data_IF_654788935942
#
_entry.id   IF_654788935942
#
_cell.length_a   1.000
_cell.length_b   1.000
_cell.length_c   1.000
_cell.angle_alpha   90.00
_cell.angle_beta   90.00
_cell.angle_gamma   90.00
#
_symmetry.space_group_name_H-M   'P 1'
#
loop_
_entity.id
_entity.type
_entity.pdbx_description
1 polymer ?
#
# COMPACT_ATOMS: atom_id res chain seq x y z
N UNK A 1 -7.95 3.68 -16.17
CA UNK A 1 -8.93 3.29 -15.20
C UNK A 1 -7.92 2.12 -14.01
N UNK A 2 -8.28 2.84 -12.82
CA UNK A 2 -7.61 2.47 -11.72
C UNK A 2 -8.01 1.01 -11.50
N UNK A 3 -6.56 0.02 -11.30
CA UNK A 3 -7.09 -1.57 -10.75
C UNK A 3 -7.73 -1.10 -8.48
N UNK A 4 -9.07 -1.55 -8.69
CA UNK A 4 -10.00 -1.96 -7.20
C UNK A 4 -9.15 -3.14 -6.97
N UNK A 5 -8.44 -2.86 -5.80
CA UNK A 5 -8.03 -4.38 -5.11
C UNK A 5 -8.04 -4.04 -4.16
N UNK A 6 -8.39 -5.23 -2.63
CA UNK A 6 -7.87 -5.01 -1.75
C UNK A 6 -7.22 -6.34 -1.13
N UNK A 7 -7.02 -5.75 0.25
CA UNK A 7 -6.63 -7.30 1.42
C UNK A 7 -6.98 -7.14 2.28
N UNK A 8 -7.46 -8.11 3.05
CA UNK A 8 -7.21 -8.25 4.86
C UNK A 8 -6.64 -9.73 5.34
N UNK A 9 -6.64 -10.15 6.50
CA UNK A 9 -6.52 -11.14 7.60
C UNK A 9 -7.64 -11.64 7.46
N UNK A 10 -7.69 -12.91 6.56
CA UNK A 10 -8.49 -14.20 6.92
C UNK A 10 -8.74 -14.90 8.82
N UNK A 11 -9.47 -14.57 8.84
CA UNK A 11 -9.96 -14.25 10.37
C UNK A 11 -10.05 -15.86 10.95
N UNK A 12 -9.73 -17.02 10.09
CA UNK A 12 -9.75 -18.44 10.74
C UNK A 12 -7.80 -18.84 10.21
N UNK A 13 -7.42 -18.44 9.06
CA UNK A 13 -6.18 -18.61 9.01
C UNK A 13 -4.84 -17.59 9.65
N UNK A 14 -5.53 -16.36 9.40
CA UNK A 14 -4.55 -15.65 9.52
C UNK A 14 -4.10 -15.06 8.72
N UNK A 15 -4.26 -15.90 7.31
CA UNK A 15 -3.09 -15.22 6.55
C UNK A 15 -3.77 -13.69 5.64
N UNK A 16 -2.96 -13.24 5.17
CA UNK A 16 -3.61 -12.20 3.91
C UNK A 16 -4.07 -12.94 2.78
N UNK A 17 -5.54 -12.54 2.66
CA UNK A 17 -6.12 -12.93 1.59
C UNK A 17 -6.53 -11.59 0.28
N UNK A 18 -6.47 -11.72 -1.14
CA UNK A 18 -6.77 -10.53 -1.77
C UNK A 18 -7.38 -10.90 -2.58
N UNK A 19 -8.41 -9.11 -3.14
CA UNK A 19 -9.12 -9.43 -4.21
C UNK A 19 -10.18 -8.42 -4.27
N UNK A 20 -11.62 -8.52 -4.31
CA UNK A 20 -12.74 -7.88 -4.17
C UNK A 20 -13.32 -7.64 -2.41
N UNK A 21 -13.33 -6.38 -2.05
CA UNK A 21 -13.72 -5.93 -0.86
C UNK A 21 -15.54 -6.29 -0.46
N UNK A 22 -16.28 -6.61 0.22
CA UNK A 22 -17.64 -7.08 0.24
C UNK A 22 -17.89 -6.69 1.60
N UNK A 23 -18.78 -6.23 2.20
CA UNK A 23 -19.08 -5.87 3.47
C UNK A 23 -20.70 -5.99 3.24
N UNK A 24 -21.07 -6.96 4.42
CA UNK A 24 -22.57 -7.12 4.53
C UNK A 24 -23.32 -6.47 5.25
N UNK A 25 -25.03 -6.07 5.68
CA UNK A 25 -25.72 -5.24 6.17
C UNK A 25 -25.64 -5.48 7.82
N UNK A 26 -24.75 -6.86 7.71
CA UNK A 26 -24.78 -7.08 9.51
C UNK A 26 -22.91 -6.83 9.77
N UNK A 27 -22.57 -5.96 9.05
CA UNK A 27 -20.91 -5.39 9.59
C UNK A 27 -20.24 -6.57 8.84
N UNK A 28 -20.27 -7.40 8.75
CA UNK A 28 -19.10 -8.58 8.24
C UNK A 28 -18.28 -8.27 6.59
N UNK A 29 -17.05 -8.29 7.09
CA UNK A 29 -16.34 -7.82 6.11
C UNK A 29 -15.43 -9.47 5.29
N UNK A 30 -15.84 -9.37 3.97
CA UNK A 30 -15.00 -10.61 3.29
C UNK A 30 -13.92 -10.25 1.99
N UNK A 31 -13.10 -10.57 1.53
CA UNK A 31 -12.73 -10.24 0.64
C UNK A 31 -13.11 -11.60 -0.94
N UNK A 32 -13.06 -11.34 -1.33
CA UNK A 32 -13.49 -12.10 -3.06
C UNK A 32 -12.29 -12.23 -3.92
N UNK A 33 -11.49 -13.46 -3.49
CA UNK A 33 -10.21 -13.85 -4.92
C UNK A 33 -11.20 -13.33 -6.30
N UNK A 34 -10.58 -12.29 -6.90
CA UNK A 34 -10.21 -11.75 -8.29
C UNK A 34 -10.64 -12.76 -9.33
N UNK A 35 -9.07 -14.13 -9.45
CA UNK A 35 -8.58 -15.22 -10.39
C UNK A 35 -9.95 -15.94 -10.32
N UNK A 36 -11.11 -16.12 -9.62
CA UNK A 36 -11.90 -17.63 -9.30
C UNK A 36 -12.85 -18.12 -10.78
N UNK A 37 -12.33 -18.86 -10.93
CA UNK A 37 -13.57 -19.72 -12.06
C UNK A 37 -14.17 -20.31 -11.03
N UNK A 38 -15.15 -20.75 -10.35
CA UNK A 38 -15.91 -21.28 -9.58
C UNK A 38 -17.22 -21.17 -9.79
N UNK A 39 -18.39 -21.90 -9.45
CA UNK A 39 -19.77 -21.90 -9.48
C UNK A 39 -20.04 -21.49 -7.73
N UNK A 40 -19.15 -21.77 -6.72
CA UNK A 40 -19.24 -21.32 -5.56
C UNK A 40 -18.16 -20.11 -5.46
N UNK A 41 -18.29 -18.30 -4.55
CA UNK A 41 -17.39 -17.95 -4.26
C UNK A 41 -17.10 -18.03 -2.96
N UNK A 42 -15.77 -19.10 -2.65
CA UNK A 42 -14.86 -18.88 -1.35
C UNK A 42 -15.00 -17.57 -1.07
N UNK A 43 -15.42 -17.10 0.07
CA UNK A 43 -15.62 -15.40 0.20
C UNK A 43 -14.57 -15.90 1.87
N UNK A 44 -13.41 -14.99 1.96
CA UNK A 44 -12.85 -15.50 2.73
C UNK A 44 -13.12 -13.84 3.90
N UNK A 45 -13.68 -14.57 5.06
CA UNK A 45 -14.41 -13.34 6.58
C UNK A 45 -12.73 -12.99 6.56
N UNK A 46 -12.39 -11.70 6.74
CA UNK A 46 -11.60 -10.99 7.41
C UNK A 46 -11.82 -10.35 8.25
N UNK A 47 -10.83 -9.69 9.25
CA UNK A 47 -10.68 -8.90 9.91
C UNK A 47 -10.81 -7.28 9.22
N UNK A 48 -11.85 -6.39 9.91
CA UNK A 48 -12.33 -5.18 9.51
C UNK A 48 -11.26 -4.46 9.50
N UNK A 49 -10.37 -4.43 10.65
CA UNK A 49 -9.07 -3.87 10.84
C UNK A 49 -8.08 -3.59 10.32
N UNK A 50 -8.08 -4.65 9.41
CA UNK A 50 -7.00 -4.76 8.72
C UNK A 50 -7.01 -4.68 7.17
N UNK A 51 -8.28 -4.43 6.70
CA UNK A 51 -8.80 -3.99 5.32
C UNK A 51 -8.18 -3.22 4.74
N UNK A 52 -7.21 -3.45 4.06
CA UNK A 52 -6.42 -2.34 3.16
C UNK A 52 -6.63 -2.34 1.61
N UNK A 53 -6.69 -1.03 1.24
CA UNK A 53 -6.84 -0.87 -0.16
C UNK A 53 -5.67 -0.88 -0.86
N UNK A 54 -5.55 -1.30 -2.20
CA UNK A 54 -4.22 -1.31 -3.17
C UNK A 54 -4.60 0.20 -3.54
N UNK A 55 -3.24 0.73 -3.40
CA UNK A 55 -2.67 2.02 -3.76
C UNK A 55 -2.78 2.35 -4.86
N UNK A 56 -1.97 1.47 -5.67
CA UNK A 56 -2.20 1.50 -7.13
C UNK A 56 -0.55 1.59 -7.61
N UNK A 57 -0.09 1.79 -6.48
CA UNK A 57 1.99 1.74 -6.68
C UNK A 57 2.56 0.44 -6.34
N UNK A 58 3.14 0.11 -7.32
CA UNK A 58 4.55 -1.11 -6.77
C UNK A 58 5.78 -0.27 -6.46
N UNK A 59 6.50 -0.72 -5.50
CA UNK A 59 7.81 -0.97 -4.60
C UNK A 59 8.91 -1.10 -5.81
N UNK A 60 10.06 -1.02 -5.47
CA UNK A 60 11.13 -1.18 -6.74
C UNK A 60 11.19 -2.75 -6.90
N UNK A 61 10.60 -3.73 -5.83
CA UNK A 61 10.49 -5.34 -5.68
C UNK A 61 9.61 -5.92 -6.88
N UNK A 62 8.91 -4.50 -7.08
CA UNK A 62 7.57 -4.98 -7.66
C UNK A 62 5.97 -5.88 -6.60
N UNK A 63 6.39 -5.23 -5.52
CA UNK A 63 5.45 -6.22 -4.62
C UNK A 63 4.57 -4.77 -4.49
N UNK A 64 3.21 -4.95 -4.18
CA UNK A 64 1.84 -4.23 -4.71
C UNK A 64 1.93 -3.34 -3.36
N UNK A 65 1.71 -1.91 -3.18
CA UNK A 65 1.39 -1.18 -1.82
C UNK A 65 0.07 -1.25 -1.81
N UNK A 66 -0.39 -1.41 -0.74
CA UNK A 66 -1.44 -1.03 0.43
C UNK A 66 -1.78 -0.54 1.48
N UNK A 67 -2.62 0.33 1.75
CA UNK A 67 -2.59 1.40 2.37
C UNK A 67 -2.77 -0.15 4.11
N UNK A 68 -1.85 0.72 4.85
CA UNK A 68 -1.32 0.21 5.87
C UNK A 68 0.08 -0.45 5.71
N UNK A 69 0.23 -0.70 4.56
CA UNK A 69 2.11 -1.12 4.63
C UNK A 69 3.07 0.12 5.10
N UNK A 70 4.24 -0.32 5.84
CA UNK A 70 5.36 0.64 5.99
C UNK A 70 6.18 0.34 4.71
N UNK A 71 6.73 1.51 4.02
CA UNK A 71 7.19 2.02 3.15
C UNK A 71 8.68 2.81 3.73
N UNK A 72 9.62 2.42 2.97
CA UNK A 72 11.03 3.18 3.53
C UNK A 72 11.03 4.21 1.69
N UNK A 73 10.84 5.47 1.56
CA UNK A 73 10.61 5.96 0.73
C UNK A 73 11.93 7.27 0.72
N UNK A 74 12.76 7.35 -0.43
CA UNK A 74 13.69 7.91 -0.69
C UNK A 74 13.88 9.02 -2.42
N UNK A 75 13.37 9.43 -2.30
CA UNK A 75 13.52 10.59 -3.65
C UNK A 75 14.67 10.89 -4.00
N UNK A 76 14.83 10.30 -5.62
CA UNK A 76 16.05 10.75 -6.19
C UNK A 76 15.39 12.00 -7.48
N UNK A 77 16.23 12.90 -7.06
CA UNK A 77 16.13 14.49 -8.15
C UNK A 77 17.42 14.00 -9.25
N UNK A 78 16.63 14.23 -10.64
CA UNK A 78 17.73 14.30 -11.56
C UNK A 78 18.06 15.42 -12.08
N UNK A 79 19.17 15.92 -12.96
CA UNK A 79 19.41 17.07 -13.44
C UNK A 79 18.41 17.40 -14.53
N UNK A 80 17.54 16.25 -15.39
CA UNK A 80 16.60 16.37 -15.89
C UNK A 80 15.84 15.24 -16.21
N UNK A 81 14.60 15.32 -17.36
CA UNK A 81 14.06 14.19 -17.43
C UNK A 81 15.25 12.80 -17.90
N UNK A 82 15.91 13.36 -18.35
CA UNK A 82 16.46 11.81 -18.95
C UNK A 82 16.61 10.56 -17.85
N UNK A 83 16.98 11.10 -16.64
CA UNK A 83 17.26 10.57 -15.45
C UNK A 83 18.75 10.00 -15.36
N UNK A 84 19.70 10.18 -16.47
CA UNK A 84 20.95 9.84 -16.30
C UNK A 84 22.05 10.18 -15.53
N UNK A 85 21.84 11.64 -14.71
CA UNK A 85 22.60 12.42 -13.89
C UNK A 85 21.94 12.68 -12.73
N UNK A 86 22.31 12.23 -11.46
CA UNK A 86 21.62 12.72 -9.80
C UNK A 86 21.66 13.91 -9.76
N UNK A 87 21.03 14.61 -9.23
CA UNK A 87 21.72 16.13 -8.58
C UNK A 87 21.56 16.26 -6.98
N UNK A 88 20.58 15.40 -6.64
CA UNK A 88 20.11 15.58 -5.29
C UNK A 88 19.34 13.72 -4.84
N UNK A 89 20.20 13.48 -3.67
CA UNK A 89 19.28 12.28 -2.77
C UNK A 89 18.94 12.74 -1.50
N UNK A 90 17.70 12.66 -1.34
CA UNK A 90 16.61 13.37 -0.31
C UNK A 90 16.94 12.09 0.84
N UNK A 91 16.83 13.01 2.09
CA UNK A 91 16.96 12.09 3.54
C UNK A 91 15.79 10.91 3.17
N UNK A 92 16.39 9.47 3.50
CA UNK A 92 14.82 8.65 3.52
C UNK A 92 14.03 8.89 4.52
N UNK A 93 12.44 8.47 3.94
CA UNK A 93 11.09 8.52 5.04
C UNK A 93 11.00 7.58 5.33
N UNK A 94 10.57 7.00 6.45
CA UNK A 94 9.86 5.74 6.42
C UNK A 94 8.37 6.38 7.39
N UNK A 95 7.61 5.19 6.47
CA UNK A 95 6.36 5.45 7.27
C UNK A 95 4.89 4.82 6.57
N UNK A 96 4.18 4.91 7.33
CA UNK A 96 2.59 3.95 6.65
C UNK A 96 1.73 4.81 5.64
N UNK A 97 1.78 4.05 4.21
CA UNK A 97 1.21 4.11 3.61
C UNK A 97 -0.37 4.68 3.94
N UNK A 98 -0.46 5.72 3.34
CA UNK A 98 -2.39 6.13 4.44
C UNK A 98 -2.65 7.01 3.32
N UNK A 99 -4.11 7.42 3.06
CA UNK A 99 -4.68 8.70 2.83
C UNK A 99 -4.76 9.67 3.48
N UNK A 100 -4.37 10.71 3.33
CA UNK A 100 -4.31 11.97 4.45
C UNK A 100 -5.93 12.82 3.56
N UNK A 101 -6.80 12.65 4.21
CA UNK A 101 -8.23 13.57 3.98
C UNK A 101 -8.81 12.39 2.90
N UNK A 102 -8.54 11.05 2.74
CA UNK A 102 -9.22 10.38 2.13
C UNK A 102 -8.52 10.58 0.87
N UNK A 103 -7.66 11.79 0.03
CA UNK A 103 -7.88 11.98 -0.67
C UNK A 103 -6.17 11.56 -1.34
N UNK A 104 -5.19 12.25 -0.63
CA UNK A 104 -3.87 11.89 -0.68
C UNK A 104 -3.00 10.85 -0.42
N UNK A 105 -2.17 10.37 -0.54
CA UNK A 105 -1.43 8.92 -0.69
C UNK A 105 -0.18 9.78 -0.03
N UNK A 106 0.24 9.38 0.89
CA UNK A 106 1.56 9.68 1.03
C UNK A 106 1.51 8.62 2.32
N UNK A 107 3.30 9.11 2.83
CA UNK A 107 3.59 7.77 3.96
C UNK A 107 3.26 9.08 5.28
N UNK A 108 2.88 8.60 6.41
CA UNK A 108 2.59 8.96 7.86
C UNK A 108 3.75 8.36 8.93
N UNK A 109 3.92 8.82 9.80
CA UNK A 109 5.05 8.73 10.75
C UNK A 109 4.25 8.93 12.02
N UNK A 110 4.52 7.80 13.53
CA UNK A 110 4.09 8.05 14.91
C UNK A 110 3.78 9.13 15.34
N UNK A 111 4.58 10.35 14.47
CA UNK A 111 4.77 11.56 15.32
C UNK A 111 3.55 12.60 14.84
N UNK A 112 2.80 12.13 14.04
CA UNK A 112 1.66 12.41 13.35
C UNK A 112 2.54 13.25 11.37
N UNK A 113 4.07 13.63 11.40
CA UNK A 113 4.33 14.15 10.18
C UNK A 113 4.14 13.11 9.13
N UNK A 114 4.72 13.92 8.36
CA UNK A 114 4.94 12.94 6.93
C UNK A 114 5.32 13.48 5.26
N UNK A 115 4.88 12.88 4.39
CA UNK A 115 5.15 13.14 3.07
C UNK A 115 3.84 13.13 2.56
N UNK A 116 3.23 14.00 1.62
CA UNK A 116 2.33 13.65 0.51
C UNK A 116 3.35 13.30 -1.19
N UNK A 117 2.52 11.98 -1.56
CA UNK A 117 3.06 12.00 -3.12
C UNK A 117 2.20 12.85 -3.99
N UNK A 118 2.77 14.15 -4.26
CA UNK A 118 2.05 14.83 -5.40
C UNK A 118 2.20 14.23 -6.79
N UNK A 119 1.37 14.35 -7.47
CA UNK A 119 1.74 13.94 -9.09
C UNK A 119 2.73 13.63 -9.40
N UNK A 120 3.28 12.63 -10.22
CA UNK A 120 4.53 12.65 -10.84
C UNK A 120 5.77 12.24 -9.87
N UNK A 121 5.29 11.96 -8.28
CA UNK A 121 6.49 11.62 -7.41
C UNK A 121 6.64 10.34 -7.68
N UNK A 122 5.52 9.65 -7.70
CA UNK A 122 5.35 8.25 -8.17
C UNK A 122 4.76 7.70 -9.15
N UNK A 123 5.31 6.77 -9.89
CA UNK A 123 4.42 5.96 -11.07
C UNK A 123 4.21 4.83 -10.38
N UNK A 124 2.55 4.54 -10.88
CA UNK A 124 1.59 3.67 -10.45
C UNK A 124 1.35 3.01 -11.45
N UNK A 125 2.23 2.89 -12.79
CA UNK A 125 2.56 1.96 -14.07
C UNK A 125 3.83 0.49 -14.06
N UNK A 126 4.45 1.81 -13.08
CA UNK A 126 6.18 0.91 -13.12
C UNK A 126 6.68 0.63 -11.61
N UNK A 127 7.81 0.06 -12.13
CA UNK A 127 8.41 -0.04 -10.37
C UNK A 127 9.16 1.29 -9.92
N UNK A 128 8.67 1.56 -8.59
CA UNK A 128 9.45 2.63 -8.39
C UNK A 128 10.36 2.46 -7.61
N UNK A 129 11.70 2.84 -8.07
CA UNK A 129 12.99 2.83 -7.41
C UNK A 129 13.43 3.65 -6.09
N UNK A 130 12.68 4.20 -5.84
CA UNK A 130 12.42 5.45 -4.71
C UNK A 130 11.46 4.80 -3.78
N UNK A 131 10.80 3.62 -3.86
CA UNK A 131 10.15 3.29 -2.75
C UNK A 131 10.24 1.36 -2.44
N UNK A 132 10.12 1.26 -1.33
CA UNK A 132 10.38 0.26 -0.94
C UNK A 132 9.42 -0.28 0.06
N UNK A 133 8.42 -1.47 0.58
CA UNK A 133 7.76 -2.07 1.21
C UNK A 133 8.35 -2.23 1.80
N UNK A 134 9.18 -2.30 2.86
CA UNK A 134 9.44 -3.18 4.40
C UNK A 134 8.72 -3.97 5.22
N UNK A 135 7.44 -3.25 5.82
CA UNK A 135 6.80 -4.69 6.36
C UNK A 135 4.80 -3.60 6.40
N UNK A 136 4.24 -3.93 7.74
CA UNK A 136 3.08 -3.29 7.40
C UNK A 136 2.47 -3.04 9.09
N UNK A 137 1.81 -1.91 9.70
CA UNK A 137 1.16 -2.23 11.11
C UNK A 137 1.14 -3.04 11.39
N UNK A 138 0.32 -4.23 10.76
CA UNK A 138 -0.20 -5.51 11.84
C UNK A 138 0.96 -6.28 11.67
N UNK A 139 1.88 -6.27 11.44
CA UNK A 139 2.88 -7.53 11.18
C UNK A 139 4.27 -6.65 12.00
N UNK A 140 4.56 -5.38 11.87
CA UNK A 140 5.63 -5.06 11.80
C UNK A 140 5.60 -3.91 12.32
N UNK A 141 4.78 -3.19 13.40
CA UNK A 141 4.30 -1.68 14.09
C UNK A 141 5.42 -1.21 14.46
N UNK A 142 6.84 -2.12 15.07
CA UNK A 142 8.13 -1.49 15.65
C UNK A 142 9.04 -0.41 14.60
N UNK A 143 8.43 -0.75 13.05
CA UNK A 143 9.10 0.17 12.11
C UNK A 143 9.00 1.39 11.72
N UNK A 144 7.57 1.92 12.69
CA UNK A 144 7.51 3.16 12.95
C UNK A 144 8.12 4.04 14.10
N UNK A 145 8.74 3.09 14.67
CA UNK A 145 9.35 4.35 15.84
C UNK A 145 10.59 4.38 15.72
N UNK A 146 10.92 4.05 14.10
CA UNK A 146 12.81 4.62 13.50
C UNK A 146 12.84 5.86 13.48
#
# INVERSE_FOLDING_TARGET
MREIKFRGLDVMTGDWVYGSHVQTGLGMHYIIPQNLIADAIPQSKVDNTTVGQFTGLKDKNGREGFIGDIANYQRIQYTDCSRSEIEEISPPVIGELYYADGIWLGLRKNDGTGIIFMPGMVSGNECNEELEIIGNIYENPDLLNS
#
